data_IF_814030592407
#
_entry.id   IF_814030592407
#
_cell.length_a   1.000
_cell.length_b   1.000
_cell.length_c   1.000
_cell.angle_alpha   90.00
_cell.angle_beta   90.00
_cell.angle_gamma   90.00
#
_symmetry.space_group_name_H-M   'P 1'
#
loop_
_entity.id
_entity.type
_entity.pdbx_description
1 polymer ?
#
# COMPACT_ATOMS: atom_id res chain seq x y z
N UNK A 1 8.26 -52.24 -32.92
CA UNK A 1 6.89 -51.75 -33.72
C UNK A 1 6.86 -50.47 -33.69
N UNK A 2 6.23 -49.80 -35.19
CA UNK A 2 6.17 -48.17 -35.20
C UNK A 2 5.39 -47.72 -34.87
N UNK A 3 5.76 -46.70 -34.22
CA UNK A 3 5.51 -45.04 -34.79
C UNK A 3 6.29 -43.54 -34.44
N UNK A 4 6.88 -43.54 -35.66
CA UNK A 4 7.64 -41.98 -36.06
C UNK A 4 6.21 -41.42 -36.37
N UNK A 5 5.55 -40.03 -35.75
CA UNK A 5 4.98 -39.21 -36.56
C UNK A 5 5.46 -37.82 -36.31
N UNK A 6 6.39 -37.61 -37.52
CA UNK A 6 7.16 -36.26 -36.82
C UNK A 6 6.19 -35.05 -38.03
N UNK A 7 5.63 -33.96 -37.04
CA UNK A 7 4.84 -33.06 -37.88
C UNK A 7 5.81 -31.64 -37.55
N UNK A 8 6.15 -31.26 -38.56
CA UNK A 8 6.82 -29.70 -38.48
C UNK A 8 6.67 -29.47 -39.92
N UNK A 9 6.54 -28.24 -40.63
CA UNK A 9 6.30 -27.64 -40.71
C UNK A 9 5.22 -26.11 -41.15
N UNK A 10 5.05 -25.04 -40.60
CA UNK A 10 4.39 -23.95 -41.45
C UNK A 10 5.00 -22.82 -40.66
N UNK A 11 6.22 -21.82 -41.13
CA UNK A 11 6.13 -21.36 -40.99
C UNK A 11 4.88 -19.90 -41.20
N UNK A 12 4.66 -18.65 -40.17
CA UNK A 12 3.80 -17.97 -40.68
C UNK A 12 4.20 -16.73 -39.86
N UNK A 13 5.09 -16.05 -41.12
CA UNK A 13 5.00 -14.46 -41.53
C UNK A 13 4.71 -13.78 -40.07
N UNK A 14 5.97 -13.00 -39.95
CA UNK A 14 6.11 -12.26 -38.59
C UNK A 14 4.86 -11.02 -39.64
N UNK A 15 4.16 -10.39 -38.07
CA UNK A 15 3.61 -9.59 -38.38
C UNK A 15 4.51 -8.54 -37.12
N UNK A 16 5.24 -7.40 -38.04
CA UNK A 16 5.78 -6.44 -37.12
C UNK A 16 4.75 -5.27 -37.01
N UNK A 17 4.06 -5.23 -35.75
CA UNK A 17 3.05 -4.13 -35.69
C UNK A 17 3.85 -3.25 -34.33
N UNK A 18 4.39 -2.10 -35.33
CA UNK A 18 4.97 -0.81 -35.14
C UNK A 18 4.33 -0.45 -34.19
N UNK A 19 4.10 -0.87 -32.81
CA UNK A 19 2.95 0.12 -31.73
C UNK A 19 4.21 1.45 -31.69
N UNK A 20 3.27 2.28 -32.35
CA UNK A 20 3.45 4.25 -32.50
C UNK A 20 3.08 4.25 -30.95
N UNK A 21 4.35 5.03 -30.39
CA UNK A 21 4.11 6.38 -29.23
C UNK A 21 3.33 6.17 -28.37
N UNK A 22 3.97 6.39 -26.92
CA UNK A 22 3.58 7.15 -26.42
C UNK A 22 4.54 7.69 -26.18
N UNK A 23 4.71 9.90 -26.28
CA UNK A 23 5.67 10.40 -26.26
C UNK A 23 5.07 10.39 -24.73
N UNK A 24 5.72 10.10 -23.31
CA UNK A 24 5.32 11.14 -21.97
C UNK A 24 5.39 12.51 -22.34
N UNK A 25 4.55 13.22 -22.80
CA UNK A 25 4.32 14.51 -23.18
C UNK A 25 2.79 14.43 -22.00
N UNK A 26 3.38 15.20 -20.67
CA UNK A 26 2.82 15.84 -19.95
C UNK A 26 3.40 16.90 -18.62
N UNK A 27 3.68 17.88 -19.25
CA UNK A 27 3.84 19.04 -18.52
C UNK A 27 4.82 19.30 -17.20
N UNK A 28 5.44 19.93 -17.38
CA UNK A 28 5.94 20.74 -16.09
C UNK A 28 4.78 21.63 -15.57
N UNK A 29 4.70 21.68 -13.77
CA UNK A 29 4.14 22.63 -13.52
C UNK A 29 2.83 23.06 -13.65
N UNK A 30 1.96 22.15 -12.53
CA UNK A 30 0.67 23.07 -11.60
C UNK A 30 0.83 23.56 -10.70
N UNK A 31 0.87 24.84 -10.54
CA UNK A 31 1.14 25.13 -9.17
C UNK A 31 0.02 25.35 -8.67
N UNK A 32 0.43 25.49 -6.42
CA UNK A 32 -0.61 25.51 -6.15
C UNK A 32 -2.10 26.07 -6.12
N UNK A 33 -3.17 25.46 -6.27
CA UNK A 33 -4.75 26.11 -6.17
C UNK A 33 -5.62 25.16 -5.30
N UNK A 34 -6.09 25.31 -4.21
CA UNK A 34 -6.83 24.47 -3.16
C UNK A 34 -7.68 24.33 -3.71
N UNK A 35 -8.32 22.93 -3.31
CA UNK A 35 -9.82 22.57 -2.20
C UNK A 35 -9.85 21.96 -1.27
N UNK A 36 -9.80 22.58 -0.30
CA UNK A 36 -10.24 22.27 1.07
C UNK A 36 -11.60 21.29 1.11
N UNK A 37 -11.44 20.36 0.73
CA UNK A 37 -12.52 19.50 1.87
C UNK A 37 -12.53 18.91 2.75
N UNK A 38 -12.63 19.91 3.87
CA UNK A 38 -13.10 19.72 5.47
C UNK A 38 -14.41 19.21 5.69
N UNK A 39 -14.69 17.96 5.56
CA UNK A 39 -15.56 17.50 5.71
C UNK A 39 -15.25 15.90 6.51
N UNK A 40 -14.76 16.04 7.96
CA UNK A 40 -13.95 14.96 8.63
C UNK A 40 -13.74 14.69 10.06
N UNK A 41 -14.47 15.47 11.08
CA UNK A 41 -13.63 15.34 12.45
C UNK A 41 -13.00 14.59 12.63
N UNK A 42 -11.55 15.54 13.36
CA UNK A 42 -10.48 14.53 14.33
C UNK A 42 -9.28 15.00 13.73
N UNK A 43 -9.01 16.33 13.79
CA UNK A 43 -7.61 16.73 13.32
C UNK A 43 -7.02 17.18 14.23
N UNK A 44 -5.50 16.19 14.65
CA UNK A 44 -4.34 16.13 15.45
C UNK A 44 -3.73 17.50 14.82
N UNK A 45 -3.01 18.38 15.59
CA UNK A 45 -2.38 19.41 15.20
C UNK A 45 -1.30 19.08 14.38
N UNK A 46 -0.76 18.93 12.93
CA UNK A 46 0.72 18.27 12.62
C UNK A 46 0.35 18.99 11.03
N UNK A 47 -0.81 18.91 10.57
CA UNK A 47 -1.14 19.14 9.22
C UNK A 47 -1.01 20.61 8.63
N UNK A 48 0.00 21.29 8.12
CA UNK A 48 -0.49 21.91 6.80
C UNK A 48 0.20 21.35 5.56
N UNK A 49 -0.49 21.13 4.75
CA UNK A 49 -0.75 20.45 3.31
C UNK A 49 -1.00 18.91 3.05
N UNK A 50 -2.07 19.10 2.74
CA UNK A 50 -2.43 17.75 2.11
C UNK A 50 -2.40 16.40 2.39
N UNK A 51 -2.24 15.23 2.43
CA UNK A 51 -1.96 13.71 2.60
C UNK A 51 -1.24 13.95 1.76
N UNK A 52 0.17 14.16 1.83
CA UNK A 52 1.28 13.67 1.03
C UNK A 52 1.62 12.12 1.22
N UNK A 53 1.39 11.80 -0.13
CA UNK A 53 1.82 10.03 0.27
C UNK A 53 2.67 9.74 -1.11
N UNK A 54 3.53 10.70 -1.51
CA UNK A 54 4.61 10.40 -2.50
C UNK A 54 6.06 9.66 -1.58
N UNK A 55 6.80 9.37 -2.74
CA UNK A 55 8.09 8.45 -1.95
C UNK A 55 7.96 8.35 -0.48
N UNK A 56 6.77 7.31 0.12
CA UNK A 56 6.84 6.60 1.72
C UNK A 56 7.80 5.54 1.83
N UNK A 57 8.20 5.76 2.97
CA UNK A 57 9.18 4.69 3.19
C UNK A 57 8.63 4.22 4.63
N UNK A 58 9.38 3.26 4.96
CA UNK A 58 8.58 1.99 6.05
C UNK A 58 8.99 3.23 7.04
N UNK A 59 10.70 3.87 7.38
CA UNK A 59 11.13 4.36 8.32
C UNK A 59 10.94 5.15 9.19
N UNK A 60 10.42 5.57 7.70
CA UNK A 60 9.84 7.46 7.89
C UNK A 60 8.11 7.75 8.04
N UNK A 61 7.68 7.26 7.71
CA UNK A 61 6.41 7.26 7.37
C UNK A 61 5.45 6.19 7.67
N UNK A 62 5.69 4.92 7.95
CA UNK A 62 4.69 3.84 8.65
C UNK A 62 4.90 3.35 9.70
N UNK A 63 5.79 3.10 9.77
CA UNK A 63 6.85 2.60 11.24
C UNK A 63 5.81 3.47 12.54
N UNK A 64 6.01 4.94 12.20
CA UNK A 64 5.29 5.97 13.20
C UNK A 64 3.94 6.29 13.40
N UNK A 65 3.32 5.45 12.20
CA UNK A 65 1.58 5.20 12.51
C UNK A 65 2.12 4.34 12.97
N UNK A 66 2.36 3.01 13.10
CA UNK A 66 2.03 1.27 13.73
C UNK A 66 2.69 1.73 15.23
N UNK A 67 3.60 2.67 15.55
CA UNK A 67 4.21 3.22 16.61
C UNK A 67 3.13 3.71 17.57
N UNK A 68 2.57 4.36 17.10
CA UNK A 68 1.56 5.66 17.72
C UNK A 68 -0.15 4.47 17.94
N UNK A 69 -0.37 3.66 16.77
CA UNK A 69 -1.70 2.98 16.58
C UNK A 69 -1.98 1.77 17.07
N UNK A 70 -0.69 1.12 17.51
CA UNK A 70 -0.65 -0.14 17.41
C UNK A 70 -0.15 -0.83 18.47
N UNK A 71 1.12 -0.25 18.59
CA UNK A 71 2.55 -0.76 19.39
C UNK A 71 1.88 -1.00 20.69
N UNK A 72 0.84 -0.56 21.48
CA UNK A 72 0.03 -0.83 22.72
C UNK A 72 -0.15 -2.30 22.97
N UNK A 73 -0.72 -3.03 21.56
CA UNK A 73 -0.82 -4.01 21.89
C UNK A 73 -0.28 -5.53 21.21
N UNK A 74 -0.08 -4.46 19.83
CA UNK A 74 1.30 -5.22 19.23
C UNK A 74 2.61 -5.12 18.81
N UNK A 75 3.05 -4.31 19.86
CA UNK A 75 4.46 -4.10 20.27
C UNK A 75 5.37 -5.29 21.00
N UNK A 76 6.77 -4.82 20.86
CA UNK A 76 7.41 -5.48 22.00
C UNK A 76 7.86 -6.93 22.31
N UNK A 77 7.58 -7.76 21.14
CA UNK A 77 7.53 -9.12 21.28
C UNK A 77 6.36 -10.25 21.54
N UNK A 78 5.24 -9.11 22.31
CA UNK A 78 4.36 -9.82 22.59
C UNK A 78 3.03 -9.06 22.24
N UNK A 79 2.52 -10.07 20.95
CA UNK A 79 1.47 -9.82 20.28
C UNK A 79 0.27 -9.77 20.35
N UNK A 80 -1.03 -9.20 20.54
CA UNK A 80 -2.44 -9.92 20.98
C UNK A 80 -3.03 -10.59 19.54
N UNK A 81 -3.07 -12.08 19.68
CA UNK A 81 -3.97 -12.68 18.68
C UNK A 81 -2.53 -13.59 17.92
N UNK A 82 -1.21 -12.87 18.74
CA UNK A 82 0.04 -13.75 18.06
C UNK A 82 0.28 -12.81 16.63
N UNK A 83 0.12 -11.31 16.69
CA UNK A 83 0.40 -10.72 15.74
C UNK A 83 1.27 -9.67 15.99
N UNK A 84 2.73 -9.56 15.87
CA UNK A 84 3.56 -8.67 16.47
C UNK A 84 4.20 -7.71 14.93
N UNK A 85 3.81 -6.38 15.34
CA UNK A 85 4.03 -4.96 14.08
C UNK A 85 5.67 -4.00 14.95
N UNK A 86 6.42 -5.10 15.56
CA UNK A 86 7.62 -3.63 16.10
C UNK A 86 8.89 -4.69 14.79
N UNK A 87 8.48 -5.30 13.92
CA UNK A 87 9.46 -5.76 13.19
C UNK A 87 9.12 -5.50 11.99
N UNK A 88 10.19 -5.49 10.43
CA UNK A 88 9.30 -5.04 9.59
C UNK A 88 8.89 -6.39 9.05
N UNK A 89 9.20 -7.58 9.32
CA UNK A 89 9.30 -8.69 8.75
C UNK A 89 7.52 -9.48 9.17
N UNK A 90 7.41 -8.85 10.96
CA UNK A 90 5.95 -9.06 11.13
C UNK A 90 4.74 -8.01 10.40
N UNK A 91 5.12 -6.91 9.86
CA UNK A 91 4.21 -5.85 9.35
C UNK A 91 4.07 -6.42 7.87
N UNK A 92 5.36 -6.94 7.52
CA UNK A 92 5.23 -7.49 6.05
C UNK A 92 4.35 -8.45 5.89
N UNK A 93 4.16 -9.60 6.78
CA UNK A 93 3.14 -10.72 7.04
C UNK A 93 2.03 -9.93 6.88
N UNK A 94 1.66 -8.85 7.67
CA UNK A 94 0.20 -8.66 7.18
C UNK A 94 -0.28 -7.79 6.36
N UNK A 95 0.81 -6.88 5.71
CA UNK A 95 0.72 -6.67 4.67
C UNK A 95 -0.01 -7.60 2.98
N UNK A 96 0.56 -8.96 3.35
CA UNK A 96 1.06 -9.94 2.33
C UNK A 96 -0.32 -10.90 2.48
N UNK A 97 -0.93 -11.18 3.89
CA UNK A 97 -2.22 -11.71 3.95
C UNK A 97 -3.30 -10.61 3.59
N UNK A 98 -2.91 -9.71 3.51
CA UNK A 98 -4.34 -8.48 3.63
C UNK A 98 -4.68 -7.87 4.24
N UNK A 99 -4.05 -8.41 6.04
CA UNK A 99 -4.63 -8.17 7.20
C UNK A 99 -4.38 -6.69 7.57
N UNK A 100 -3.03 -5.99 6.97
CA UNK A 100 -3.35 -4.93 7.61
C UNK A 100 -4.01 -3.95 7.10
N UNK A 101 -4.27 -3.85 5.67
CA UNK A 101 -5.55 -2.84 5.20
C UNK A 101 -6.68 -3.45 5.83
N UNK A 102 -7.26 -4.38 5.36
CA UNK A 102 -8.54 -5.15 5.93
C UNK A 102 -8.63 -4.81 7.38
N UNK A 103 -8.13 -4.66 8.61
CA UNK A 103 -8.36 -4.46 9.54
C UNK A 103 -8.29 -2.85 9.90
N UNK A 104 -7.55 -2.02 9.56
CA UNK A 104 -7.55 -0.16 9.94
C UNK A 104 -8.19 0.37 8.74
N UNK A 105 -8.59 -0.45 7.98
CA UNK A 105 -9.94 0.06 6.98
C UNK A 105 -11.34 -0.19 7.59
N UNK A 106 -11.27 -1.08 8.70
CA UNK A 106 -12.71 -1.63 8.76
C UNK A 106 -13.53 -2.41 8.05
N UNK A 107 -13.19 -3.04 7.50
CA UNK A 107 -13.71 -3.99 6.28
C UNK A 107 -14.61 -4.91 6.91
N UNK A 108 -15.16 -5.14 6.07
CA UNK A 108 -15.99 -6.41 6.29
C UNK A 108 -15.23 -7.58 6.23
N UNK A 109 -15.41 -8.81 6.67
CA UNK A 109 -14.51 -9.66 7.40
C UNK A 109 -13.17 -9.70 7.97
N UNK A 110 -13.46 -8.47 8.37
CA UNK A 110 -11.78 -8.25 9.04
C UNK A 110 -12.28 -7.79 10.55
N UNK A 111 -11.35 -8.14 12.10
CA UNK A 111 -11.48 -7.68 12.71
C UNK A 111 -11.06 -6.41 13.26
N UNK A 112 -11.97 -5.45 13.24
CA UNK A 112 -11.32 -3.62 13.53
C UNK A 112 -10.40 -3.11 14.34
N UNK A 113 -9.27 -2.68 14.28
CA UNK A 113 -8.49 -1.73 14.61
C UNK A 113 -8.33 -0.80 14.57
N UNK A 114 -7.30 -0.10 15.14
CA UNK A 114 -7.54 -0.50 16.70
C UNK A 114 -8.85 -0.78 17.48
N UNK A 115 -8.46 -1.64 18.51
CA UNK A 115 -9.46 -2.66 18.92
C UNK A 115 -11.01 -2.16 19.99
N UNK A 116 -12.06 -1.60 19.64
CA UNK A 116 -12.89 -0.60 20.36
C UNK A 116 -12.55 0.99 20.18
N UNK A 117 -11.30 0.88 18.78
CA UNK A 117 -10.87 2.10 19.29
C UNK A 117 -11.81 2.92 17.53
N UNK A 118 -11.45 4.08 17.17
CA UNK A 118 -11.78 4.68 16.20
C UNK A 118 -10.92 4.26 14.83
N UNK A 119 -11.66 4.36 13.78
CA UNK A 119 -10.73 3.84 12.64
C UNK A 119 -9.57 4.96 12.10
N UNK A 120 -8.30 4.35 11.61
CA UNK A 120 -7.35 5.39 12.01
C UNK A 120 -8.21 6.37 10.49
N UNK A 121 -6.64 7.70 10.86
CA UNK A 121 -7.54 8.78 9.86
C UNK A 121 -7.31 8.49 7.90
N UNK A 122 -7.79 8.82 7.06
CA UNK A 122 -7.85 8.57 5.77
C UNK A 122 -6.11 8.68 5.40
N UNK A 123 -4.98 9.83 5.98
CA UNK A 123 -4.32 10.05 5.46
C UNK A 123 -3.46 8.90 6.16
N UNK A 124 -3.42 8.33 7.20
CA UNK A 124 -2.50 7.29 7.72
C UNK A 124 -2.85 6.25 7.12
N UNK A 125 -4.22 6.07 6.65
CA UNK A 125 -4.53 4.97 5.76
C UNK A 125 -3.82 4.93 4.58
N UNK A 126 -4.02 6.27 3.63
CA UNK A 126 -3.18 6.74 2.35
C UNK A 126 -1.60 6.23 2.82
N UNK A 127 -1.11 7.01 3.66
CA UNK A 127 0.74 7.07 3.84
C UNK A 127 0.91 5.20 4.05
N UNK A 128 -0.24 4.58 4.44
CA UNK A 128 0.67 2.97 4.58
C UNK A 128 0.35 1.99 3.23
N UNK A 129 -0.96 2.49 2.48
CA UNK A 129 -2.00 2.30 1.05
C UNK A 129 -0.20 2.67 0.17
N UNK A 130 0.33 3.85 -0.06
CA UNK A 130 0.88 4.53 -0.86
C UNK A 130 2.42 3.72 -0.59
N UNK A 131 2.74 3.05 0.47
CA UNK A 131 3.93 2.53 0.54
C UNK A 131 3.92 1.00 0.10
N UNK A 132 2.34 0.47 0.40
CA UNK A 132 2.50 -0.98 -0.07
C UNK A 132 2.19 -1.22 -1.89
N UNK A 133 1.69 -0.20 -2.04
CA UNK A 133 1.45 0.38 -3.90
C UNK A 133 3.19 0.50 -4.26
N UNK A 134 4.11 0.61 -3.95
CA UNK A 134 5.36 0.50 -3.48
C UNK A 134 6.35 -0.39 -3.56
N UNK A 135 5.44 -1.59 -3.35
CA UNK A 135 6.04 -3.05 -2.88
C UNK A 135 6.53 -3.24 -1.04
N UNK A 136 6.04 -2.33 -0.18
CA UNK A 136 6.30 -2.08 1.07
C UNK A 136 7.52 -2.68 1.33
N UNK A 137 8.56 -1.73 0.81
CA UNK A 137 10.26 -1.81 1.08
C UNK A 137 10.28 -1.51 2.31
N UNK A 138 11.51 -2.49 2.58
CA UNK A 138 12.62 -1.71 4.07
C UNK A 138 13.14 -0.85 4.13
N UNK A 139 12.48 0.30 4.05
CA UNK A 139 13.36 1.53 3.54
C UNK A 139 12.93 2.94 5.25
#
# INVERSE_FOLDING_TARGET
MKKLIVWLPAAMLGCAMLMLSCSKSNEATVGQGGNTDTTGTGGNPGSGNGCDTANMQYAANVRPILQANCYSCHGNGAGSGGVTLDSYNGVKAQVNNGNLIGTITHASGYSPMPRGGAKLSDCDINKIRGWIARGALNN
#
